data_IF_034617202140
#
_entry.id   IF_034617202140
#
_cell.length_a   1.000
_cell.length_b   1.000
_cell.length_c   1.000
_cell.angle_alpha   90.00
_cell.angle_beta   90.00
_cell.angle_gamma   90.00
#
_symmetry.space_group_name_H-M   'P 1'
#
loop_
_entity.id
_entity.type
_entity.pdbx_description
1 polymer ?
#
# COMPACT_ATOMS: atom_id res chain seq x y z
N UNK A 1 -10.08 3.60 -0.38
CA UNK A 1 -9.37 3.88 1.08
C UNK A 1 -10.38 3.54 2.20
N UNK A 2 -9.53 1.82 3.09
CA UNK A 2 -10.66 1.72 3.99
C UNK A 2 -9.87 2.19 5.37
N UNK A 3 -10.37 2.41 6.40
CA UNK A 3 -9.66 3.01 7.66
C UNK A 3 -10.26 2.38 8.88
N UNK A 4 -9.09 1.56 9.89
CA UNK A 4 -9.43 0.56 10.53
C UNK A 4 -8.66 1.44 12.17
N UNK A 5 -9.46 1.67 12.90
CA UNK A 5 -9.38 1.92 14.35
C UNK A 5 -8.64 0.40 14.93
N UNK A 6 -7.37 0.94 15.27
CA UNK A 6 -6.48 0.11 16.42
C UNK A 6 -5.66 0.80 17.16
N UNK A 7 -5.61 -0.34 18.87
CA UNK A 7 -4.50 0.81 19.62
C UNK A 7 -3.74 1.43 19.85
N UNK A 8 -2.76 1.31 18.96
CA UNK A 8 -1.80 2.07 18.39
C UNK A 8 -2.01 3.54 17.58
N UNK A 9 -2.47 3.21 16.61
CA UNK A 9 -2.60 4.10 15.53
C UNK A 9 -3.66 3.63 14.26
N UNK A 10 -4.40 4.97 13.75
CA UNK A 10 -5.29 3.87 12.58
C UNK A 10 -4.43 3.03 11.60
N UNK A 11 -5.01 2.40 11.11
CA UNK A 11 -4.94 1.14 9.69
C UNK A 11 -5.47 1.84 8.59
N UNK A 12 -4.97 2.66 7.84
CA UNK A 12 -4.77 2.66 6.14
C UNK A 12 -4.77 1.52 5.37
N UNK A 13 -5.49 1.23 4.90
CA UNK A 13 -5.80 0.50 3.82
C UNK A 13 -6.35 0.85 2.33
N UNK A 14 -5.11 0.83 1.02
CA UNK A 14 -5.64 1.66 -0.28
C UNK A 14 -5.04 0.81 -1.02
N UNK A 15 -6.54 0.74 -1.78
CA UNK A 15 -6.16 -0.55 -3.29
C UNK A 15 -5.93 0.70 -4.21
N UNK A 16 -4.71 0.84 -4.80
CA UNK A 16 -4.79 1.76 -5.84
C UNK A 16 -4.80 1.27 -8.15
N UNK A 17 -5.26 0.35 -7.54
CA UNK A 17 -6.01 -0.46 -8.71
C UNK A 17 -6.54 -0.02 -9.93
N UNK A 18 -7.19 0.81 -9.58
CA UNK A 18 -8.02 1.77 -10.16
C UNK A 18 -7.80 2.68 -10.70
N UNK A 19 -6.60 3.40 -10.11
CA UNK A 19 -5.88 4.48 -10.50
C UNK A 19 -5.52 4.69 -11.25
N UNK A 20 -5.71 5.64 -12.27
CA UNK A 20 -5.37 5.67 -13.47
C UNK A 20 -3.75 6.37 -13.97
N UNK A 21 -3.98 7.71 -12.93
CA UNK A 21 -2.65 8.24 -12.81
C UNK A 21 -2.39 8.51 -12.10
N UNK A 22 -0.87 8.77 -11.20
CA UNK A 22 -0.34 9.07 -9.71
C UNK A 22 -1.15 10.57 -9.16
N UNK A 23 -1.41 11.33 -10.31
CA UNK A 23 -1.99 12.47 -9.65
C UNK A 23 -3.63 12.79 -9.25
N UNK A 24 -4.00 11.13 -9.52
CA UNK A 24 -5.10 11.42 -8.70
C UNK A 24 -5.36 11.42 -7.34
N UNK A 25 -4.04 11.12 -6.72
CA UNK A 25 -3.91 10.62 -5.56
C UNK A 25 -4.21 11.68 -4.34
N UNK A 26 -4.22 12.83 -5.22
CA UNK A 26 -4.52 14.25 -4.36
C UNK A 26 -5.83 14.10 -3.73
N UNK A 27 -7.06 13.73 -5.15
CA UNK A 27 -8.29 13.57 -5.13
C UNK A 27 -8.56 12.28 -3.58
N UNK A 28 -7.85 11.91 -3.29
CA UNK A 28 -8.08 10.50 -1.94
C UNK A 28 -7.27 10.76 -0.75
N UNK A 29 -7.05 12.25 -0.45
CA UNK A 29 -6.47 12.68 0.48
C UNK A 29 -5.13 12.16 0.70
N UNK A 30 -4.24 11.29 0.17
CA UNK A 30 -3.08 11.07 -0.08
C UNK A 30 -2.15 11.78 1.02
N UNK A 31 -1.69 12.79 1.11
CA UNK A 31 -0.41 13.66 1.18
C UNK A 31 -1.07 13.93 3.12
N UNK A 32 -2.68 13.48 3.13
CA UNK A 32 -2.50 13.84 4.88
C UNK A 32 -2.47 12.31 5.41
N UNK A 33 -2.87 11.38 4.31
CA UNK A 33 -2.94 9.76 5.32
C UNK A 33 -1.37 9.82 5.49
N UNK A 34 -0.37 9.36 4.54
CA UNK A 34 0.87 9.49 4.73
C UNK A 34 1.68 10.14 5.63
N UNK A 35 1.24 11.40 5.99
CA UNK A 35 1.54 12.36 6.70
C UNK A 35 1.24 11.79 8.64
N UNK A 36 -0.25 10.83 8.27
CA UNK A 36 -0.75 10.64 9.67
C UNK A 36 -0.53 10.40 10.78
N UNK A 37 1.45 9.67 10.61
CA UNK A 37 1.63 8.48 11.42
C UNK A 37 0.90 7.10 11.75
N UNK A 38 -0.14 6.86 10.77
CA UNK A 38 -0.75 5.42 10.94
C UNK A 38 0.46 4.16 10.45
N UNK A 39 -0.11 2.97 10.13
CA UNK A 39 0.34 2.32 9.75
C UNK A 39 -0.69 1.99 8.11
N UNK A 40 0.23 2.32 7.10
CA UNK A 40 -0.55 2.20 6.03
C UNK A 40 0.18 0.93 5.00
N UNK A 41 -1.45 0.35 4.54
CA UNK A 41 -1.02 -1.05 3.81
C UNK A 41 -1.19 -0.50 1.92
N UNK A 42 -0.61 -0.33 1.27
CA UNK A 42 -0.90 -0.06 -0.04
C UNK A 42 -0.62 -1.54 -1.07
N UNK A 43 -2.27 -1.69 -1.62
CA UNK A 43 -2.12 -2.71 -2.98
C UNK A 43 -1.50 -2.04 -4.41
N UNK A 44 -0.57 -2.77 -4.93
CA UNK A 44 -0.79 -2.18 -6.51
C UNK A 44 0.21 -0.58 -6.17
N UNK A 45 0.86 -0.45 -5.28
CA UNK A 45 1.97 0.67 -4.90
C UNK A 45 2.83 1.63 -6.12
N UNK A 46 3.34 0.59 -6.98
CA UNK A 46 4.09 1.50 -8.13
C UNK A 46 3.07 2.13 -9.02
N UNK A 47 1.00 2.41 -8.83
CA UNK A 47 0.33 3.26 -9.84
C UNK A 47 0.50 4.02 -8.67
N UNK A 48 1.11 4.74 -7.75
CA UNK A 48 1.41 6.07 -6.68
C UNK A 48 2.82 6.79 -7.76
N UNK A 49 3.62 5.85 -8.80
CA UNK A 49 4.78 6.25 -9.00
C UNK A 49 5.76 6.79 -7.85
N UNK A 50 6.27 8.04 -8.25
CA UNK A 50 7.05 9.22 -7.34
C UNK A 50 6.41 9.23 -6.00
N UNK A 51 5.42 9.17 -5.64
CA UNK A 51 4.34 9.74 -4.37
C UNK A 51 4.02 8.59 -3.52
N UNK A 52 5.05 7.62 -3.13
CA UNK A 52 5.24 6.48 -2.14
C UNK A 52 6.98 7.39 -1.53
N UNK A 53 6.71 7.46 -0.05
CA UNK A 53 7.48 7.57 0.72
C UNK A 53 8.79 6.87 0.66
N UNK A 54 10.11 7.55 0.43
CA UNK A 54 11.55 6.57 0.02
C UNK A 54 11.84 5.30 1.06
N UNK A 55 10.82 5.63 2.64
CA UNK A 55 11.20 5.21 3.84
C UNK A 55 10.01 3.47 3.47
N UNK A 56 9.43 3.48 2.51
CA UNK A 56 8.32 2.22 2.47
C UNK A 56 9.28 1.04 2.44
N UNK A 57 8.33 0.28 3.42
CA UNK A 57 9.00 -1.53 3.23
C UNK A 57 7.91 -2.67 2.02
N UNK A 58 8.82 -2.27 1.14
CA UNK A 58 8.17 -3.19 0.00
C UNK A 58 7.85 -4.44 0.58
N UNK A 59 6.55 -5.18 0.27
CA UNK A 59 6.37 -6.48 0.19
C UNK A 59 5.92 -7.38 -1.11
N UNK A 60 6.83 -8.16 -1.58
CA UNK A 60 6.37 -9.06 -2.73
C UNK A 60 5.74 -10.46 -2.57
N UNK A 61 4.14 -10.80 -3.11
CA UNK A 61 3.97 -11.95 -2.81
C UNK A 61 4.46 -12.86 -4.23
N UNK A 62 4.62 -13.85 -3.96
CA UNK A 62 4.59 -14.93 -5.21
C UNK A 62 4.07 -16.17 -4.89
N UNK A 63 3.76 -16.51 -6.02
CA UNK A 63 3.36 -18.02 -6.01
C UNK A 63 4.68 -19.24 -5.87
N UNK A 64 4.66 -19.99 -5.21
CA UNK A 64 5.76 -21.12 -5.01
C UNK A 64 5.54 -21.68 -6.89
N UNK A 65 6.42 -21.89 -7.49
CA UNK A 65 6.49 -22.54 -8.55
C UNK A 65 5.80 -24.20 -8.13
N UNK A 66 4.43 -24.34 -9.18
CA UNK A 66 4.41 -25.80 -9.16
C UNK A 66 3.20 -26.35 -8.00
N UNK A 67 3.65 -25.58 -6.92
CA UNK A 67 2.34 -25.08 -5.74
C UNK A 67 1.72 -24.02 -5.81
N UNK A 68 0.19 -24.05 -6.48
CA UNK A 68 -0.44 -23.09 -6.08
C UNK A 68 -1.28 -23.04 -4.38
N UNK A 69 -0.92 -23.35 -3.86
CA UNK A 69 -1.42 -23.34 -2.54
C UNK A 69 -0.31 -22.94 -1.39
N UNK A 70 0.67 -22.52 -1.55
CA UNK A 70 1.65 -22.14 -1.15
C UNK A 70 2.43 -20.63 -1.83
N UNK A 71 2.89 -19.70 -0.91
CA UNK A 71 2.99 -18.58 -1.06
C UNK A 71 4.27 -18.12 -0.67
N UNK A 72 5.26 -17.58 -1.40
CA UNK A 72 6.36 -16.22 -1.35
C UNK A 72 6.10 -15.13 -0.44
N UNK A 73 6.78 -14.60 0.41
CA UNK A 73 6.53 -13.33 1.03
C UNK A 73 8.30 -12.62 0.77
N UNK A 74 8.46 -11.76 0.39
CA UNK A 74 9.96 -11.24 0.22
C UNK A 74 9.79 -9.72 0.97
N UNK A 75 10.63 -9.21 2.04
CA UNK A 75 10.18 -8.17 2.61
C UNK A 75 11.42 -7.68 3.07
N UNK A 76 11.90 -6.60 1.99
CA UNK A 76 13.35 -5.57 2.15
C UNK A 76 13.25 -4.75 1.42
#
# INVERSE_FOLDING_TARGET
IHEYRAPKSAVFHIDLYRLDSPDQLTNIGWDEIISSRSLILVEWPERAGGRLPDDHLPIDLDYVPDDPTRRILLAG
#
